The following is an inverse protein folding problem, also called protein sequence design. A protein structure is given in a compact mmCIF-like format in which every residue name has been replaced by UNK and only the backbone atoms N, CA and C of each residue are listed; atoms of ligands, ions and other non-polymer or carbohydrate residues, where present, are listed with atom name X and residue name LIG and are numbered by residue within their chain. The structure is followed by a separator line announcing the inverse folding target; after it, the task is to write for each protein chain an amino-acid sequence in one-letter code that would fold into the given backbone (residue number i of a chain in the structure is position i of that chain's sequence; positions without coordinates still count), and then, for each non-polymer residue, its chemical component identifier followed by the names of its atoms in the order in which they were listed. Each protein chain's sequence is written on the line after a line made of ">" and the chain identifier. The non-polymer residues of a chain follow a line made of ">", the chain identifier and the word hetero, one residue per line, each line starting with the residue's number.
data_IF_762166760169
#
_entry.id   IF_762166760169
#
_cell.length_a   1.000
_cell.length_b   1.000
_cell.length_c   1.000
_cell.angle_alpha   90.00
_cell.angle_beta   90.00
_cell.angle_gamma   90.00
#
_symmetry.space_group_name_H-M   'P 1'
#
loop_
_entity.id
_entity.type
_entity.pdbx_description
1 polymer ?
#
# COMPACT_ATOMS: atom_id res chain seq x y z
N UNK A 1 27.65 31.07 76.74
CA UNK A 1 28.80 30.22 75.84
C UNK A 1 27.82 29.33 75.55
N UNK A 2 27.44 28.79 74.59
CA UNK A 2 27.99 28.35 73.06
C UNK A 2 26.44 27.80 72.41
N UNK A 3 26.43 28.30 71.40
CA UNK A 3 25.54 27.49 70.62
C UNK A 3 26.13 26.57 69.86
N UNK A 4 25.54 25.18 69.59
CA UNK A 4 25.61 24.69 68.45
C UNK A 4 24.59 24.73 67.17
N UNK A 5 24.40 25.12 66.51
CA UNK A 5 23.45 25.21 64.92
C UNK A 5 23.31 24.25 64.21
N UNK A 6 22.00 23.34 64.17
CA UNK A 6 21.71 22.53 63.07
C UNK A 6 21.68 22.59 61.94
N UNK A 7 22.56 22.60 61.14
CA UNK A 7 22.06 23.11 59.50
C UNK A 7 21.90 21.95 58.75
N UNK A 8 20.17 21.94 58.61
CA UNK A 8 20.03 20.90 57.23
C UNK A 8 19.60 21.66 55.65
N UNK A 9 20.44 21.62 54.90
CA UNK A 9 20.45 21.73 53.24
C UNK A 9 18.81 21.68 52.86
N UNK A 10 18.02 22.90 52.36
CA UNK A 10 17.52 22.57 51.39
C UNK A 10 17.09 22.30 50.35
N UNK A 11 17.32 21.01 49.76
CA UNK A 11 17.27 20.76 48.68
C UNK A 11 16.42 21.02 47.73
N UNK A 12 15.83 22.01 47.19
CA UNK A 12 15.18 22.39 45.94
C UNK A 12 14.89 21.43 44.90
N UNK A 13 14.06 20.57 44.78
CA UNK A 13 13.88 19.82 43.85
C UNK A 13 13.19 20.52 42.58
N UNK A 14 14.03 20.65 40.95
CA UNK A 14 12.90 21.11 40.06
C UNK A 14 12.15 20.01 39.81
N UNK A 15 10.84 20.25 39.99
CA UNK A 15 9.88 19.20 39.29
C UNK A 15 10.12 19.62 37.41
N UNK A 16 10.14 18.12 37.20
CA UNK A 16 10.17 18.21 35.46
C UNK A 16 8.98 18.22 35.33
N UNK A 17 8.43 18.58 34.20
CA UNK A 17 6.64 18.76 33.65
C UNK A 17 6.22 17.30 33.46
N UNK A 18 4.95 17.48 34.23
CA UNK A 18 4.80 15.88 34.26
C UNK A 18 3.97 15.82 32.57
N UNK A 19 4.99 14.63 31.97
CA UNK A 19 4.51 14.18 30.51
C UNK A 19 2.69 13.27 31.02
N UNK A 20 2.37 13.58 29.96
CA UNK A 20 0.42 13.49 30.27
C UNK A 20 0.38 11.54 30.24
N UNK A 21 0.60 10.95 31.37
CA UNK A 21 0.22 9.66 31.62
C UNK A 21 -0.99 9.37 31.47
N UNK A 22 -1.85 9.89 31.36
CA UNK A 22 -3.14 9.89 31.07
C UNK A 22 -3.97 9.59 29.63
N UNK A 23 -3.17 10.35 28.26
CA UNK A 23 -3.67 10.20 26.98
C UNK A 23 -2.51 9.04 26.55
N UNK A 24 -2.77 7.83 26.95
CA UNK A 24 -2.47 6.67 25.76
C UNK A 24 -3.01 6.63 24.51
N UNK A 25 -2.61 6.40 23.20
CA UNK A 25 -3.00 6.05 22.05
C UNK A 25 -2.21 4.94 21.52
N UNK A 26 -2.70 3.86 21.32
CA UNK A 26 -2.18 2.66 20.78
C UNK A 26 -2.52 2.71 19.55
N UNK A 27 -1.74 3.25 18.18
CA UNK A 27 -1.97 2.83 17.10
C UNK A 27 -1.60 1.33 16.68
N UNK A 28 -0.69 0.59 17.30
CA UNK A 28 -0.47 -0.82 17.01
C UNK A 28 -2.16 -2.03 16.34
N UNK A 29 -1.61 -2.07 15.10
CA UNK A 29 -2.30 -2.79 14.35
C UNK A 29 -3.63 -1.89 13.67
N UNK A 30 -3.55 -0.81 13.69
CA UNK A 30 -4.54 -0.10 12.88
C UNK A 30 -3.94 0.04 11.54
N UNK A 31 -5.14 -0.51 10.77
CA UNK A 31 -5.57 -0.59 9.72
C UNK A 31 -6.79 -0.03 8.64
N UNK A 32 -6.26 0.80 7.57
CA UNK A 32 -7.50 1.59 6.68
C UNK A 32 -7.03 0.93 5.71
N UNK A 33 -7.89 -0.07 4.43
CA UNK A 33 -7.96 -0.40 3.73
C UNK A 33 -9.18 -0.77 2.36
N UNK A 34 -8.91 -0.65 1.59
CA UNK A 34 -9.92 -0.34 0.16
C UNK A 34 -9.73 -1.37 -0.44
N UNK A 35 -10.61 -2.41 -0.86
CA UNK A 35 -10.34 -3.27 -1.78
C UNK A 35 -11.67 -3.36 -2.90
N UNK A 36 -10.59 -3.57 -4.14
CA UNK A 36 -11.61 -4.08 -5.83
C UNK A 36 -11.24 -5.45 -5.85
N UNK A 37 -12.68 -6.00 -5.96
CA UNK A 37 -12.54 -7.44 -6.46
C UNK A 37 -13.11 -7.68 -7.84
N UNK A 38 -12.24 -8.52 -8.85
CA UNK A 38 -12.25 -9.04 -10.07
C UNK A 38 -13.42 -10.02 -9.47
N UNK A 39 -14.07 -10.56 -10.51
CA UNK A 39 -14.84 -11.38 -10.27
C UNK A 39 -13.78 -13.48 -10.94
N UNK A 40 -13.00 -12.82 -11.91
CA UNK A 40 -12.33 -14.11 -12.25
C UNK A 40 -10.63 -13.20 -12.60
N UNK A 41 -9.77 -13.84 -12.52
CA UNK A 41 -8.37 -13.37 -13.44
C UNK A 41 -7.85 -14.62 -14.59
N UNK A 42 -7.43 -14.78 -15.72
CA UNK A 42 -6.85 -15.66 -15.52
C UNK A 42 -5.65 -14.96 -16.71
N UNK A 43 -4.72 -15.72 -16.26
CA UNK A 43 -3.28 -15.52 -16.64
C UNK A 43 -2.28 -16.58 -17.13
N UNK A 44 -1.31 -16.80 -17.94
CA UNK A 44 -1.27 -18.32 -18.48
C UNK A 44 0.83 -18.23 -17.44
N UNK A 45 1.20 -17.36 -17.21
CA UNK A 45 2.07 -17.68 -15.95
C UNK A 45 1.92 -16.97 -14.88
N UNK A 46 3.13 -17.25 -14.00
CA UNK A 46 2.54 -16.50 -12.65
C UNK A 46 3.14 -14.89 -12.63
N UNK A 47 1.92 -14.27 -11.82
CA UNK A 47 2.15 -12.46 -12.10
C UNK A 47 1.61 -12.10 -11.15
N UNK A 48 1.03 -10.74 -11.69
CA UNK A 48 0.27 -9.68 -10.75
C UNK A 48 -0.96 -9.29 -11.64
N UNK A 49 -2.01 -8.93 -10.38
CA UNK A 49 -3.02 -8.35 -10.99
C UNK A 49 -2.77 -6.72 -10.32
N UNK A 50 -2.73 -5.78 -11.60
CA UNK A 50 -2.68 -4.12 -10.62
C UNK A 50 -3.63 -3.41 -10.90
N UNK A 51 -3.32 -2.34 -10.39
CA UNK A 51 -4.94 -1.34 -10.63
C UNK A 51 -3.72 0.04 -11.16
N UNK A 52 -3.94 0.80 -12.23
CA UNK A 52 -3.35 2.05 -12.27
C UNK A 52 -4.93 3.30 -12.27
N UNK A 53 -4.27 4.40 -11.66
CA UNK A 53 -5.36 5.50 -11.64
C UNK A 53 -4.97 6.07 -13.39
N UNK A 54 -6.10 7.03 -13.76
CA UNK A 54 -6.07 8.03 -14.70
C UNK A 54 -5.86 8.74 -14.51
N UNK A 55 -5.13 9.62 -15.18
CA UNK A 55 -4.47 11.24 -15.28
C UNK A 55 -5.06 11.78 -16.41
N UNK A 56 -6.24 12.56 -16.88
CA UNK A 56 -6.49 12.92 -18.17
C UNK A 56 -6.88 12.15 -19.28
N UNK A 57 -7.25 10.71 -18.55
CA UNK A 57 -7.77 9.91 -19.36
C UNK A 57 -6.87 8.87 -19.64
N UNK A 58 -5.43 9.01 -19.35
CA UNK A 58 -4.54 8.22 -19.61
C UNK A 58 -3.96 7.29 -18.13
N UNK A 59 -3.63 6.40 -18.38
CA UNK A 59 -3.09 5.46 -17.16
C UNK A 59 -1.65 6.50 -16.60
N UNK A 60 -1.44 6.45 -15.17
CA UNK A 60 -0.42 7.26 -14.56
C UNK A 60 0.78 5.49 -14.23
N UNK A 61 1.63 5.71 -14.94
CA UNK A 61 2.65 4.43 -15.66
C UNK A 61 4.11 5.27 -15.41
N UNK A 62 5.10 4.27 -14.38
CA UNK A 62 4.92 3.22 -14.19
C UNK A 62 4.81 2.79 -12.51
N UNK A 63 3.43 3.85 -11.95
CA UNK A 63 2.83 3.86 -10.33
C UNK A 63 1.81 3.08 -10.81
N UNK A 64 1.15 2.51 -9.75
CA UNK A 64 0.32 1.47 -9.35
C UNK A 64 -0.33 1.79 -8.19
N UNK A 65 -1.98 2.02 -7.86
CA UNK A 65 -2.59 2.06 -6.51
C UNK A 65 -2.24 0.99 -6.10
N UNK A 66 -2.41 -0.29 -6.47
CA UNK A 66 -2.55 -1.77 -5.71
C UNK A 66 -2.50 -2.60 -7.04
N UNK A 67 -2.06 -3.82 -6.28
CA UNK A 67 -1.40 -4.81 -6.95
C UNK A 67 -1.58 -6.53 -5.90
N UNK A 68 -2.01 -7.48 -6.68
CA UNK A 68 -1.68 -8.61 -5.58
C UNK A 68 -1.35 -9.84 -6.55
N UNK A 69 -0.68 -10.69 -6.36
CA UNK A 69 0.15 -12.06 -6.75
C UNK A 69 -0.99 -13.04 -7.42
N UNK A 70 -1.03 -12.86 -8.81
CA UNK A 70 -2.12 -14.40 -9.09
C UNK A 70 -1.18 -15.46 -9.69
N UNK A 71 -1.55 -16.49 -9.55
CA UNK A 71 -0.90 -17.55 -10.15
C UNK A 71 -1.44 -17.93 -11.22
N UNK A 72 -0.60 -18.98 -12.40
CA UNK A 72 -0.91 -19.26 -13.52
C UNK A 72 -2.24 -20.07 -13.88
N UNK A 73 -2.94 -19.86 -14.85
CA UNK A 73 -4.39 -20.56 -14.73
C UNK A 73 -5.75 -19.18 -14.00
N UNK A 74 -6.69 -19.58 -13.62
CA UNK A 74 -8.04 -19.64 -13.40
C UNK A 74 -8.12 -18.88 -11.73
N UNK A 75 -7.81 -17.72 -11.15
CA UNK A 75 -8.26 -17.68 -10.07
C UNK A 75 -9.97 -16.40 -10.41
N UNK A 76 -10.76 -17.12 -9.46
CA UNK A 76 -11.91 -15.97 -9.05
C UNK A 76 -12.05 -15.43 -7.60
N UNK A 77 -12.39 -14.61 -7.44
CA UNK A 77 -12.67 -13.26 -6.75
C UNK A 77 -11.64 -12.67 -6.16
N UNK A 78 -11.18 -12.07 -7.15
CA UNK A 78 -9.66 -11.48 -6.71
C UNK A 78 -9.46 -10.51 -6.19
N UNK A 79 -9.15 -10.25 -4.89
CA UNK A 79 -9.43 -8.93 -4.13
C UNK A 79 -7.85 -8.38 -4.28
N UNK A 80 -8.04 -7.18 -4.60
CA UNK A 80 -6.56 -5.97 -4.73
C UNK A 80 -7.23 -5.34 -3.72
N UNK A 81 -6.05 -5.05 -2.59
CA UNK A 81 -6.14 -3.98 -1.70
C UNK A 81 -5.36 -2.91 -2.78
N UNK A 82 -6.16 -1.39 -2.51
CA UNK A 82 -5.68 -0.32 -2.74
C UNK A 82 -5.17 0.92 -1.74
N UNK A 83 -4.05 1.30 -2.27
CA UNK A 83 -3.31 2.46 -1.04
C UNK A 83 -4.13 3.69 -1.00
N UNK A 84 -4.96 4.06 -2.01
CA UNK A 84 -6.10 5.66 -2.20
C UNK A 84 -7.51 5.21 -1.95
N UNK A 85 -8.25 5.73 -1.38
CA UNK A 85 -9.66 5.26 -1.57
C UNK A 85 -10.24 5.58 -3.06
N UNK A 86 -10.41 4.22 -3.72
CA UNK A 86 -11.00 3.85 -4.67
C UNK A 86 -12.56 4.87 -4.93
N UNK A 87 -12.80 5.61 -5.08
CA UNK A 87 -13.51 7.11 -5.42
C UNK A 87 -14.60 6.35 -6.64
N UNK A 88 -15.80 5.45 -5.88
CA UNK A 88 -17.25 5.07 -6.50
C UNK A 88 -17.18 6.10 -7.65
N UNK A 89 -17.72 5.11 -8.69
CA UNK A 89 -17.80 6.08 -10.59
C UNK A 89 -17.00 6.58 -11.12
N UNK A 90 -15.28 6.00 -10.60
CA UNK A 90 -13.81 6.66 -11.29
C UNK A 90 -13.47 5.68 -12.31
N UNK A 91 -12.74 5.98 -13.39
CA UNK A 91 -12.13 4.82 -14.16
C UNK A 91 -11.08 4.69 -13.83
N UNK A 92 -10.69 3.51 -14.00
CA UNK A 92 -9.08 2.70 -13.55
C UNK A 92 -8.57 1.68 -15.00
N UNK A 93 -7.83 2.10 -14.89
CA UNK A 93 -7.31 0.38 -15.05
C UNK A 93 -6.76 -0.59 -14.73
N UNK A 94 -7.36 -1.70 -14.81
CA UNK A 94 -6.20 -3.06 -14.42
C UNK A 94 -5.73 -3.56 -15.35
N UNK A 95 -4.61 -3.95 -14.68
CA UNK A 95 -3.43 -4.30 -15.76
C UNK A 95 -2.80 -5.74 -15.16
N UNK A 96 -2.24 -6.90 -16.28
CA UNK A 96 -1.71 -8.26 -15.93
C UNK A 96 -0.08 -7.64 -16.01
N UNK A 97 0.36 -8.21 -15.17
CA UNK A 97 1.93 -8.25 -15.31
C UNK A 97 2.34 -9.71 -15.30
N UNK A 98 3.51 -10.30 -15.70
CA UNK A 98 4.29 -11.36 -15.54
C UNK A 98 5.02 -10.91 -14.12
N UNK A 99 5.68 -12.12 -13.23
CA UNK A 99 6.53 -12.16 -12.80
C UNK A 99 7.64 -12.67 -13.31
N UNK A 100 9.12 -11.79 -13.05
CA UNK A 100 9.87 -11.87 -13.91
C UNK A 100 11.65 -12.06 -13.72
N UNK A 101 11.35 -12.04 -12.34
CA UNK A 101 12.70 -11.98 -11.57
C UNK A 101 12.40 -12.65 -10.44
N UNK A 102 11.68 -13.95 -10.05
CA UNK A 102 12.13 -14.73 -8.97
C UNK A 102 11.81 -15.13 -8.03
N UNK A 103 10.81 -13.61 -7.84
CA UNK A 103 10.60 -13.41 -6.03
C UNK A 103 9.45 -13.31 -5.68
N UNK A 104 8.49 -13.01 -4.51
CA UNK A 104 7.06 -12.61 -4.05
C UNK A 104 6.79 -11.42 -3.83
N UNK A 105 7.37 -10.23 -4.66
CA UNK A 105 7.49 -8.96 -4.88
C UNK A 105 6.50 -8.22 -6.23
N UNK A 106 6.26 -7.56 -5.71
CA UNK A 106 5.90 -6.79 -7.13
C UNK A 106 6.65 -5.25 -7.24
N UNK A 107 6.94 -5.55 -8.48
CA UNK A 107 8.62 -4.39 -8.31
C UNK A 107 8.18 -3.43 -9.41
N UNK A 108 7.29 -3.86 -10.36
CA UNK A 108 7.33 -3.07 -11.61
C UNK A 108 7.14 -1.55 -11.06
N UNK A 109 7.85 -0.57 -11.02
CA UNK A 109 7.64 0.87 -10.92
C UNK A 109 8.35 1.70 -11.12
N UNK A 110 8.69 3.44 -10.30
CA UNK A 110 9.48 4.35 -10.77
C UNK A 110 11.04 3.77 -10.19
N UNK A 111 12.06 3.53 -11.49
CA UNK A 111 13.14 3.26 -11.23
C UNK A 111 13.53 2.31 -11.50
N UNK A 112 12.54 0.94 -11.81
CA UNK A 112 12.18 -0.60 -12.20
C UNK A 112 11.20 -1.04 -13.12
N UNK A 113 11.30 -0.87 -14.13
CA UNK A 113 10.54 -1.10 -15.94
C UNK A 113 11.10 -2.42 -16.16
N UNK A 114 11.97 -2.89 -16.01
CA UNK A 114 12.66 -4.22 -16.71
C UNK A 114 12.07 -5.46 -15.91
N UNK A 115 12.22 -5.50 -14.88
CA UNK A 115 10.77 -6.71 -14.37
C UNK A 115 9.51 -6.51 -14.14
N UNK A 116 9.02 -6.95 -13.40
CA UNK A 116 7.67 -7.53 -13.66
C UNK A 116 6.34 -6.67 -14.79
N UNK A 117 7.05 -6.75 -15.47
CA UNK A 117 7.01 -6.35 -17.52
C UNK A 117 5.38 -6.58 -17.48
N UNK A 118 4.70 -5.68 -18.23
CA UNK A 118 2.89 -6.23 -18.52
C UNK A 118 3.26 -7.30 -19.38
N UNK A 119 2.20 -8.13 -18.98
CA UNK A 119 1.38 -9.02 -19.86
C UNK A 119 1.45 -8.91 -20.95
N UNK A 120 1.43 -9.35 -22.02
CA UNK A 120 0.71 -9.08 -23.66
C UNK A 120 0.35 -9.84 -24.41
N UNK A 121 -0.17 -8.98 -24.87
CA UNK A 121 -1.64 -10.24 -25.82
C UNK A 121 -0.74 -10.08 -27.41
N UNK A 122 -1.44 -11.37 -28.26
CA UNK A 122 -0.69 -11.48 -29.23
C UNK A 122 -0.12 -10.39 -30.55
N UNK A 123 -0.36 -9.07 -30.42
CA UNK A 123 -0.01 -8.54 -31.37
C UNK A 123 1.46 -7.44 -30.15
N UNK A 124 1.73 -8.31 -28.95
CA UNK A 124 2.79 -7.66 -28.03
C UNK A 124 2.59 -5.75 -27.03
N UNK A 125 1.13 -5.70 -27.13
CA UNK A 125 0.52 -4.89 -26.33
C UNK A 125 0.34 -5.57 -24.97
N UNK A 126 0.05 -4.44 -24.15
CA UNK A 126 -0.38 -4.62 -22.81
C UNK A 126 -1.41 -5.41 -22.93
N UNK A 127 -2.14 -6.58 -21.73
CA UNK A 127 -3.54 -6.82 -21.46
C UNK A 127 -3.51 -6.22 -20.09
N UNK A 128 -4.34 -4.90 -20.44
CA UNK A 128 -4.84 -3.82 -20.27
C UNK A 128 -6.23 -3.70 -20.36
N UNK A 129 -7.56 -3.23 -19.35
CA UNK A 129 -8.60 -3.34 -19.14
C UNK A 129 -9.16 -1.93 -17.93
N UNK A 130 -9.86 -1.20 -19.08
CA UNK A 130 -10.74 -0.42 -18.00
C UNK A 130 -11.97 -0.92 -17.15
N UNK A 131 -11.86 -0.32 -15.90
CA UNK A 131 -13.04 -0.43 -15.54
C UNK A 131 -13.26 0.48 -14.47
N UNK A 132 -14.87 1.04 -14.36
CA UNK A 132 -15.21 2.24 -12.99
C UNK A 132 -15.66 1.06 -11.86
N UNK A 133 -14.87 1.90 -10.94
CA UNK A 133 -15.26 1.45 -9.29
C UNK A 133 -16.61 1.50 -8.82
N UNK A 134 -17.40 0.23 -8.83
CA UNK A 134 -18.54 0.40 -8.35
C UNK A 134 -19.22 1.68 -7.76
N UNK A 135 -20.56 1.88 -7.87
CA UNK A 135 -21.51 3.07 -6.97
C UNK A 135 -21.90 2.13 -5.27
#
# INVERSE_FOLDING_TARGET
>A
MKLIAIAAALSTTLAAPAMAEHLILKTEGTTVKHVVTFPSVMIDKDGYLTIHALKDGQPVIPGSIGHVAVKAGTTENVEVEIMDDAVAGTDYIGMLHYETNDNDTYDFGEGSTDVDTPATKADGSPYALPFTAGK
#
